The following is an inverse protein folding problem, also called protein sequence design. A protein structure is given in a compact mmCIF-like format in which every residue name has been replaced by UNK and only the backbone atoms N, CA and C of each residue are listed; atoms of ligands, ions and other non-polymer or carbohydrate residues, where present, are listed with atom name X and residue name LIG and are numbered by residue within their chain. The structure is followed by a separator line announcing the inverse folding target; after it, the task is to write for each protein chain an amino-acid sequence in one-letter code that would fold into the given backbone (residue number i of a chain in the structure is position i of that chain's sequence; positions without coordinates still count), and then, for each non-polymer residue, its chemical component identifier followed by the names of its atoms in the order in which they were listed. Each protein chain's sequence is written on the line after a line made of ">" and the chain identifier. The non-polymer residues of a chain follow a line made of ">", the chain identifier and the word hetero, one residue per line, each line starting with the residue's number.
data_IF_724152126788
#
_entry.id   IF_724152126788
#
_cell.length_a   1.000
_cell.length_b   1.000
_cell.length_c   1.000
_cell.angle_alpha   90.00
_cell.angle_beta   90.00
_cell.angle_gamma   90.00
#
_symmetry.space_group_name_H-M   'P 1'
#
loop_
_entity.id
_entity.type
_entity.pdbx_description
1 polymer ?
#
# COMPACT_ATOMS: atom_id res chain seq x y z
N UNK A 1 68.42 27.67 5.26
CA UNK A 1 67.77 25.87 5.04
C UNK A 1 66.61 25.61 5.86
N UNK A 2 66.48 26.19 6.88
CA UNK A 2 64.98 26.22 8.07
C UNK A 2 64.00 26.84 7.59
N UNK A 3 64.06 27.73 6.30
CA UNK A 3 62.73 28.30 6.06
C UNK A 3 62.04 27.68 4.88
N UNK A 4 62.96 26.77 3.87
CA UNK A 4 62.73 25.93 2.66
C UNK A 4 61.62 24.89 3.23
N UNK A 5 61.82 24.33 4.72
CA UNK A 5 61.48 23.48 4.94
C UNK A 5 60.07 23.79 5.70
N UNK A 6 60.02 24.98 6.77
CA UNK A 6 59.09 25.35 6.94
C UNK A 6 57.92 25.44 5.82
N UNK A 7 58.04 26.16 4.76
CA UNK A 7 57.38 26.03 3.86
C UNK A 7 56.65 25.41 3.40
N UNK A 8 57.51 23.99 2.20
CA UNK A 8 57.52 22.64 2.38
C UNK A 8 56.43 22.15 2.93
N UNK A 9 56.56 22.58 4.42
CA UNK A 9 55.71 21.86 5.68
C UNK A 9 54.20 22.29 5.68
N UNK A 10 53.94 23.14 5.73
CA UNK A 10 52.80 24.67 5.92
C UNK A 10 52.13 24.23 4.50
N UNK A 11 52.72 24.46 3.38
CA UNK A 11 52.10 23.53 1.75
C UNK A 11 51.40 21.83 2.02
N UNK A 12 52.49 21.18 2.57
CA UNK A 12 51.82 20.11 2.68
C UNK A 12 50.58 20.06 3.77
N UNK A 13 50.68 20.75 5.04
CA UNK A 13 49.40 20.61 5.81
C UNK A 13 48.57 21.35 5.33
N UNK A 14 48.65 22.10 4.51
CA UNK A 14 47.06 22.90 3.44
C UNK A 14 46.18 22.26 2.76
N UNK A 15 47.26 21.52 1.96
CA UNK A 15 46.71 20.16 0.55
C UNK A 15 46.09 19.48 2.20
N UNK A 16 46.95 18.56 2.61
CA UNK A 16 46.38 17.75 3.66
C UNK A 16 44.92 18.34 4.46
N UNK A 17 44.37 19.74 4.76
CA UNK A 17 43.55 19.88 4.73
C UNK A 17 42.07 20.18 4.00
N UNK A 18 42.49 20.60 2.77
CA UNK A 18 42.12 20.59 1.47
C UNK A 18 41.48 18.95 1.49
N UNK A 19 42.34 18.45 1.43
CA UNK A 19 41.93 16.94 1.22
C UNK A 19 40.70 16.07 2.15
N UNK A 20 40.94 16.54 3.59
CA UNK A 20 40.15 16.25 4.23
C UNK A 20 38.54 16.87 4.05
N UNK A 21 38.80 18.11 3.33
CA UNK A 21 37.14 19.03 3.31
C UNK A 21 36.61 18.05 1.86
N UNK A 22 37.48 17.17 1.47
CA UNK A 22 36.79 16.51 0.27
C UNK A 22 36.47 14.72 0.62
N UNK A 23 36.53 14.47 1.80
CA UNK A 23 36.17 13.36 2.71
C UNK A 23 34.70 13.27 3.39
N UNK A 24 34.24 14.85 3.51
CA UNK A 24 33.15 14.77 4.45
C UNK A 24 31.88 15.04 3.35
N UNK A 25 31.77 14.80 2.29
CA UNK A 25 30.82 14.07 0.88
C UNK A 25 30.00 13.06 2.03
N UNK A 26 29.55 12.86 2.71
CA UNK A 26 28.43 11.89 3.25
C UNK A 26 28.10 11.59 1.30
N UNK A 27 27.85 10.31 1.83
CA UNK A 27 27.22 9.83 0.38
C UNK A 27 25.86 10.02 0.64
N UNK A 28 25.37 11.36 -0.09
CA UNK A 28 23.84 11.46 0.17
C UNK A 28 23.83 10.54 -0.96
N UNK A 29 23.08 9.02 -0.49
CA UNK A 29 22.68 7.97 -1.17
C UNK A 29 21.40 8.57 -1.86
N UNK A 30 21.55 9.09 -3.32
CA UNK A 30 21.00 9.84 -3.91
C UNK A 30 19.90 8.83 -4.85
N UNK A 31 19.20 7.87 -3.83
CA UNK A 31 18.82 6.52 -4.40
C UNK A 31 17.28 6.65 -3.94
N UNK A 32 16.76 7.05 -5.10
CA UNK A 32 14.95 7.23 -5.16
C UNK A 32 14.76 5.35 -5.65
N UNK A 33 15.94 4.77 -5.61
CA UNK A 33 15.79 3.32 -5.61
C UNK A 33 14.92 2.25 -4.83
N UNK A 34 13.85 1.70 -4.31
CA UNK A 34 13.68 0.97 -3.50
C UNK A 34 13.36 -0.81 -3.77
N UNK A 35 13.80 -1.46 -3.24
CA UNK A 35 13.72 -2.89 -3.99
C UNK A 35 12.04 -3.60 -2.48
N UNK A 36 11.28 -3.75 -3.41
CA UNK A 36 9.55 -4.59 -2.67
C UNK A 36 9.73 -6.16 -3.29
N UNK A 37 9.50 -7.00 -2.61
CA UNK A 37 9.55 -8.52 -2.91
C UNK A 37 10.79 -8.94 -4.54
N UNK A 38 11.41 -8.44 -4.09
CA UNK A 38 12.61 -8.40 -5.18
C UNK A 38 12.41 -7.92 -6.72
N UNK A 39 11.40 -6.51 -6.42
CA UNK A 39 11.67 -5.94 -7.33
C UNK A 39 12.43 -4.66 -7.48
N UNK A 40 12.80 -3.97 -7.92
CA UNK A 40 13.43 -2.60 -7.74
C UNK A 40 12.12 -1.69 -8.70
N UNK A 41 12.01 -0.35 -7.94
CA UNK A 41 11.07 0.63 -7.84
C UNK A 41 11.81 2.20 -8.03
N UNK A 42 12.16 2.62 -9.08
CA UNK A 42 12.39 3.98 -8.95
C UNK A 42 10.99 4.80 -8.59
N UNK A 43 11.31 5.33 -7.47
CA UNK A 43 10.79 6.11 -6.86
C UNK A 43 10.64 7.54 -7.36
N UNK A 44 9.23 8.60 -8.11
CA UNK A 44 9.47 9.77 -8.72
C UNK A 44 9.96 10.78 -7.34
N UNK A 45 10.77 12.06 -8.10
CA UNK A 45 10.92 12.70 -6.85
C UNK A 45 10.13 13.46 -5.70
N UNK A 46 8.53 13.76 -6.41
CA UNK A 46 7.55 14.51 -5.67
C UNK A 46 7.14 13.18 -4.98
N UNK A 47 7.34 12.09 -4.93
CA UNK A 47 7.22 10.88 -4.18
C UNK A 47 7.98 10.44 -2.81
N UNK A 48 9.29 11.32 -3.33
CA UNK A 48 10.71 10.65 -2.11
C UNK A 48 10.24 10.91 -0.69
N UNK A 49 10.80 10.53 0.31
CA UNK A 49 10.62 10.58 1.93
C UNK A 49 9.81 10.00 2.35
N UNK A 50 9.26 8.73 1.86
CA UNK A 50 8.47 7.73 2.32
C UNK A 50 9.54 6.48 3.61
N UNK A 51 8.53 6.01 3.71
CA UNK A 51 8.84 4.65 4.92
C UNK A 51 8.87 3.18 3.91
N UNK A 52 9.59 2.34 4.75
CA UNK A 52 9.46 0.94 4.00
C UNK A 52 9.10 -0.14 4.77
N UNK A 53 8.19 -0.48 5.19
CA UNK A 53 7.69 -1.93 5.70
C UNK A 53 6.91 -3.00 5.63
N UNK A 54 7.37 -4.19 5.65
CA UNK A 54 6.53 -5.53 5.33
C UNK A 54 6.58 -5.29 3.92
N UNK A 55 7.47 -4.88 3.09
CA UNK A 55 7.31 -5.25 1.55
C UNK A 55 6.05 -3.86 0.73
N UNK A 56 5.99 -2.99 1.76
CA UNK A 56 5.47 -1.65 1.47
C UNK A 56 6.44 -0.61 1.20
N UNK A 57 6.10 0.48 0.18
CA UNK A 57 6.61 1.87 0.46
C UNK A 57 5.42 2.64 0.62
N UNK A 58 5.62 3.25 1.45
CA UNK A 58 4.50 4.32 1.91
C UNK A 58 5.22 6.14 1.84
N UNK A 59 4.23 6.96 1.75
CA UNK A 59 4.78 8.21 2.08
C UNK A 59 3.25 9.06 2.35
N UNK A 60 3.02 8.92 4.00
CA UNK A 60 1.89 9.56 3.77
C UNK A 60 0.67 8.57 3.71
N UNK A 61 -0.25 9.52 3.24
CA UNK A 61 -1.68 9.17 2.79
C UNK A 61 -1.46 9.54 1.34
N UNK A 62 -0.68 10.12 0.69
CA UNK A 62 -0.08 10.22 -0.70
C UNK A 62 0.30 9.66 -1.85
N UNK A 63 1.15 8.88 -1.07
CA UNK A 63 1.10 7.72 -2.20
C UNK A 63 1.61 6.43 -1.74
N UNK A 64 1.31 5.28 -2.15
CA UNK A 64 2.06 3.94 -1.88
C UNK A 64 2.21 3.17 -2.92
N UNK A 65 3.79 2.21 -2.71
CA UNK A 65 3.63 0.92 -3.93
C UNK A 65 3.81 -0.66 -2.54
N UNK A 66 3.30 -1.34 -2.74
CA UNK A 66 2.71 -2.52 -2.61
C UNK A 66 2.82 -3.73 -3.30
N UNK A 67 3.74 -5.08 -2.57
CA UNK A 67 3.54 -6.46 -2.74
C UNK A 67 2.78 -6.67 -2.30
N UNK A 68 1.05 -7.22 -2.68
CA UNK A 68 -0.29 -7.45 -2.74
C UNK A 68 -0.41 -8.73 -2.34
N UNK A 69 0.42 -9.70 -2.87
CA UNK A 69 0.37 -11.57 -2.53
C UNK A 69 -0.35 -12.04 -1.56
N UNK A 70 0.05 -11.38 -0.22
CA UNK A 70 0.05 -12.09 1.37
C UNK A 70 -1.76 -11.97 1.54
N UNK A 71 -2.28 -10.74 0.62
CA UNK A 71 -3.25 -10.18 0.84
C UNK A 71 -4.72 -9.54 -0.05
N UNK A 72 -3.73 -10.28 -1.26
CA UNK A 72 -4.70 -9.62 -2.31
C UNK A 72 -5.93 -9.02 -2.25
N UNK A 73 -7.29 -10.07 -2.04
CA UNK A 73 -8.59 -9.84 -1.89
C UNK A 73 -8.89 -8.35 -0.75
N UNK A 74 -8.36 -8.26 0.11
CA UNK A 74 -8.36 -7.01 0.88
C UNK A 74 -7.85 -5.87 0.35
N UNK A 75 -6.82 -5.92 -0.28
CA UNK A 75 -6.38 -4.83 -1.66
C UNK A 75 -7.20 -4.31 -2.40
N UNK A 76 -7.55 -5.51 -3.29
CA UNK A 76 -8.66 -5.25 -4.09
C UNK A 76 -9.53 -4.88 -3.95
N UNK A 77 -10.18 -5.59 -3.14
CA UNK A 77 -11.24 -6.21 -2.87
C UNK A 77 -12.29 -4.54 -1.92
N UNK A 78 -11.42 -3.90 -1.57
CA UNK A 78 -12.38 -2.58 -0.70
C UNK A 78 -12.29 -1.77 -2.13
N UNK A 79 -11.27 -1.65 -2.85
CA UNK A 79 -10.97 -0.59 -4.06
C UNK A 79 -12.06 -0.92 -4.97
N UNK A 80 -12.08 -2.24 -5.29
CA UNK A 80 -13.05 -2.14 -6.19
C UNK A 80 -14.93 -2.38 -6.02
N UNK A 81 -15.13 -2.46 -4.59
CA UNK A 81 -16.10 -2.34 -4.35
C UNK A 81 -16.95 -0.84 -3.90
N UNK A 82 -15.99 -0.05 -3.87
CA UNK A 82 -15.81 1.28 -3.90
C UNK A 82 -15.70 2.64 -4.35
N UNK A 83 -15.57 1.70 -5.70
CA UNK A 83 -14.67 2.75 -6.83
C UNK A 83 -16.05 3.32 -7.27
N UNK A 84 -15.62 4.44 -7.90
CA UNK A 84 -16.62 5.43 -8.84
C UNK A 84 -15.82 4.88 -10.31
N UNK A 85 -14.75 4.71 -10.49
CA UNK A 85 -14.21 4.19 -12.32
C UNK A 85 -13.60 3.32 -11.97
N UNK A 86 -13.10 2.39 -12.99
CA UNK A 86 -12.50 1.14 -13.09
C UNK A 86 -11.80 1.68 -14.74
N UNK A 87 -10.64 0.85 -14.79
CA UNK A 87 -10.54 0.85 -16.14
C UNK A 87 -8.96 -0.27 -15.98
N UNK A 88 -9.66 -1.31 -17.50
CA UNK A 88 -8.15 -2.28 -17.62
C UNK A 88 -7.62 -1.51 -18.68
N UNK A 89 -6.05 -1.49 -18.35
CA UNK A 89 -5.02 -0.99 -19.39
C UNK A 89 -4.04 -1.96 -19.64
N UNK A 90 -3.26 -1.36 -20.26
CA UNK A 90 -1.54 -2.02 -20.33
C UNK A 90 -0.48 -1.28 -20.73
N UNK A 91 0.62 -0.98 -19.85
CA UNK A 91 1.47 -0.06 -19.61
C UNK A 91 2.92 -0.90 -19.84
N UNK A 92 3.26 -0.43 -21.07
CA UNK A 92 4.47 -1.32 -21.31
C UNK A 92 3.75 -2.55 -21.80
N UNK A 93 4.49 -3.77 -20.88
CA UNK A 93 4.27 -5.25 -21.28
C UNK A 93 3.53 -5.64 -20.04
N UNK A 94 2.94 -4.98 -18.85
CA UNK A 94 2.27 -5.01 -18.11
C UNK A 94 0.74 -5.04 -18.65
N UNK A 95 -0.36 -5.79 -17.64
CA UNK A 95 -1.70 -5.86 -17.73
C UNK A 95 -1.56 -4.77 -16.49
N UNK A 96 -3.22 -4.22 -16.66
CA UNK A 96 -3.30 -3.04 -15.33
C UNK A 96 -4.79 -2.89 -15.47
N UNK A 97 -4.67 -3.18 -14.01
CA UNK A 97 -6.44 -3.06 -13.45
C UNK A 97 -6.15 -1.35 -12.49
N UNK A 98 -6.76 -0.53 -13.13
CA UNK A 98 -6.56 0.89 -12.57
C UNK A 98 -7.97 0.91 -12.09
N UNK A 99 -8.23 1.70 -10.93
CA UNK A 99 -9.02 1.84 -10.14
C UNK A 99 -9.18 3.56 -9.10
N UNK A 100 -10.28 4.23 -8.95
CA UNK A 100 -10.29 5.61 -8.40
C UNK A 100 -11.69 5.98 -7.66
N UNK A 101 -11.30 6.38 -6.77
CA UNK A 101 -12.53 6.85 -6.50
C UNK A 101 -12.33 8.22 -4.89
N UNK A 102 -13.24 8.74 -4.63
CA UNK A 102 -12.87 9.90 -4.06
C UNK A 102 -12.81 9.48 -2.28
N UNK A 103 -11.97 9.91 -1.64
CA UNK A 103 -11.19 9.47 -0.56
C UNK A 103 -12.02 10.83 0.63
N UNK A 104 -12.53 10.37 1.44
CA UNK A 104 -13.12 11.15 2.38
C UNK A 104 -12.28 11.69 3.31
N UNK A 105 -11.23 11.09 4.01
CA UNK A 105 -9.80 11.39 4.93
C UNK A 105 -8.90 12.16 4.47
N UNK A 106 -8.91 12.17 3.02
CA UNK A 106 -7.48 13.26 2.26
C UNK A 106 -8.23 14.23 1.95
N UNK A 107 -9.61 14.19 1.43
CA UNK A 107 -10.77 14.93 0.70
C UNK A 107 -9.89 15.63 -0.63
N UNK A 108 -9.63 14.11 -1.52
CA UNK A 108 -9.46 14.62 -2.91
C UNK A 108 -9.31 12.49 -3.23
N UNK A 109 -9.57 12.69 -4.65
CA UNK A 109 -9.56 11.06 -5.13
C UNK A 109 -8.01 10.41 -5.06
N UNK A 110 -8.80 9.57 -4.94
CA UNK A 110 -7.73 8.15 -4.66
C UNK A 110 -7.54 7.40 -6.02
N UNK A 111 -6.28 6.71 -6.48
CA UNK A 111 -5.91 6.02 -7.33
C UNK A 111 -5.42 4.80 -7.10
N UNK A 112 -5.65 3.60 -7.69
CA UNK A 112 -5.02 2.54 -7.43
C UNK A 112 -4.80 1.46 -8.56
N UNK A 113 -3.19 1.36 -8.95
CA UNK A 113 -3.08 0.52 -9.68
C UNK A 113 -2.79 -0.63 -9.43
N UNK A 114 -3.22 -1.86 -9.85
CA UNK A 114 -2.43 -3.30 -9.77
C UNK A 114 -2.21 -3.54 -11.06
N UNK A 115 -1.20 -4.23 -10.72
CA UNK A 115 -0.06 -4.93 -12.06
C UNK A 115 0.67 -5.91 -11.90
N UNK A 116 0.96 -6.95 -12.95
CA UNK A 116 1.91 -7.83 -12.39
C UNK A 116 3.15 -7.61 -12.60
N UNK A 117 4.22 -7.99 -11.71
CA UNK A 117 5.63 -7.94 -12.19
C UNK A 117 6.42 -8.89 -11.52
N UNK A 118 7.55 -9.41 -12.63
CA UNK A 118 8.16 -10.87 -11.57
C UNK A 118 6.91 -11.56 -11.43
N UNK A 119 7.21 -12.71 -10.19
CA UNK A 119 5.74 -13.70 -10.10
C UNK A 119 5.12 -13.04 -9.35
N UNK A 120 4.58 -11.40 -8.84
CA UNK A 120 4.18 -11.27 -7.95
C UNK A 120 3.26 -10.11 -8.81
N UNK A 121 2.10 -9.54 -7.92
CA UNK A 121 0.57 -8.76 -8.48
C UNK A 121 1.45 -7.20 -7.24
N UNK A 122 1.51 -6.41 -7.36
CA UNK A 122 1.78 -5.04 -7.00
C UNK A 122 0.59 -3.59 -7.28
N UNK A 123 0.18 -3.42 -6.00
CA UNK A 123 -0.62 -2.18 -6.09
C UNK A 123 0.30 -0.58 -5.91
N UNK A 124 0.28 0.11 -6.99
CA UNK A 124 0.62 1.69 -6.43
C UNK A 124 -0.50 2.20 -6.29
N UNK A 125 -0.62 3.14 -5.24
CA UNK A 125 -1.59 3.73 -4.42
C UNK A 125 -1.05 5.51 -4.94
N UNK A 126 -1.91 5.98 -5.38
CA UNK A 126 -1.74 7.82 -5.44
C UNK A 126 -2.63 8.78 -5.34
N UNK A 127 -2.79 9.94 -4.48
CA UNK A 127 -3.60 11.12 -4.75
C UNK A 127 -3.82 11.72 -5.94
N UNK A 128 -5.11 11.71 -6.38
CA UNK A 128 -5.23 11.97 -7.91
C UNK A 128 -6.42 11.06 -8.66
N UNK A 129 -6.62 11.27 -9.73
CA UNK A 129 -7.78 10.84 -10.35
C UNK A 129 -7.40 10.07 -11.93
N UNK A 130 -6.13 10.24 -12.22
CA UNK A 130 -5.84 10.01 -13.24
C UNK A 130 -3.92 9.66 -13.10
N UNK A 131 -3.57 8.80 -14.20
CA UNK A 131 -2.35 7.90 -13.99
C UNK A 131 -1.41 8.34 -15.26
N UNK A 132 -1.02 9.39 -13.98
CA UNK A 132 0.44 10.28 -14.48
C UNK A 132 1.40 9.57 -15.38
N UNK A 133 2.17 10.21 -15.69
CA UNK A 133 3.32 9.88 -16.52
C UNK A 133 4.37 8.80 -15.42
N UNK A 134 4.58 9.73 -14.33
CA UNK A 134 5.63 8.93 -13.23
C UNK A 134 4.83 7.82 -12.95
N UNK A 135 3.92 7.63 -12.55
CA UNK A 135 2.93 6.17 -12.33
C UNK A 135 3.13 5.08 -13.19
N UNK A 136 3.04 5.61 -14.56
CA UNK A 136 3.19 4.61 -16.07
C UNK A 136 4.67 4.23 -16.37
N UNK A 137 5.68 5.07 -16.18
CA UNK A 137 6.93 5.07 -16.29
C UNK A 137 7.60 3.81 -14.99
N UNK A 138 7.15 4.05 -13.92
CA UNK A 138 7.95 3.04 -12.72
C UNK A 138 7.05 1.93 -12.89
N UNK A 139 5.52 1.80 -13.35
CA UNK A 139 5.23 0.40 -14.30
C UNK A 139 5.61 -0.30 -14.92
N UNK A 140 6.09 0.59 -16.35
CA UNK A 140 6.66 0.10 -17.54
C UNK A 140 7.85 -0.35 -17.05
N UNK A 141 8.94 0.11 -16.30
CA UNK A 141 10.33 -0.01 -15.61
C UNK A 141 10.68 -1.20 -15.15
N UNK A 142 9.29 -1.75 -14.48
CA UNK A 142 9.47 -3.02 -13.81
C UNK A 142 10.32 -4.24 -15.01
N UNK A 143 10.61 -5.03 -14.36
CA UNK A 143 11.24 -6.32 -15.08
C UNK A 143 9.49 -7.12 -15.72
N UNK A 144 9.08 -7.67 -16.70
CA UNK A 144 7.98 -8.33 -17.07
C UNK A 144 7.42 -9.50 -15.87
N UNK A 145 6.05 -9.26 -16.04
CA UNK A 145 5.48 -10.37 -15.20
C UNK A 145 5.57 -11.91 -15.79
N UNK A 146 5.49 -13.01 -15.17
CA UNK A 146 6.14 -14.26 -15.11
C UNK A 146 4.34 -14.82 -15.52
N UNK A 147 3.53 -13.94 -14.78
CA UNK A 147 2.20 -14.34 -14.75
C UNK A 147 1.62 -14.13 -16.21
N UNK A 148 1.04 -14.57 -17.00
CA UNK A 148 0.10 -13.96 -18.66
C UNK A 148 -1.25 -12.93 -18.17
N UNK A 149 -1.82 -12.98 -19.00
CA UNK A 149 -2.70 -11.65 -18.71
C UNK A 149 -3.57 -12.23 -18.27
N UNK A 150 -4.64 -13.50 -18.74
CA UNK A 150 -5.70 -13.44 -18.00
C UNK A 150 -5.38 -14.28 -16.41
N UNK A 151 -4.39 -15.39 -16.09
CA UNK A 151 -4.44 -15.30 -14.83
C UNK A 151 -4.29 -14.33 -14.83
N UNK A 152 -3.80 -13.00 -14.63
CA UNK A 152 -3.64 -11.91 -13.55
C UNK A 152 -5.04 -11.70 -13.48
N UNK A 153 -5.73 -11.01 -14.29
CA UNK A 153 -6.70 -10.61 -14.67
C UNK A 153 -8.27 -11.86 -13.59
N UNK A 154 -7.89 -13.06 -14.21
CA UNK A 154 -8.43 -13.91 -12.97
C UNK A 154 -8.09 -14.13 -11.74
N UNK A 155 -6.94 -14.03 -11.04
CA UNK A 155 -6.64 -13.96 -9.70
C UNK A 155 -7.40 -12.42 -9.02
N UNK A 156 -7.09 -11.36 -9.59
CA UNK A 156 -7.84 -10.12 -9.78
C UNK A 156 -9.88 -10.26 -9.19
N UNK A 157 -10.05 -10.74 -10.32
CA UNK A 157 -11.77 -11.27 -10.34
C UNK A 157 -11.83 -12.21 -9.19
N UNK A 158 -11.27 -13.15 -9.12
CA UNK A 158 -11.40 -14.30 -7.98
C UNK A 158 -11.49 -13.54 -6.33
N UNK A 159 -10.27 -12.83 -6.46
CA UNK A 159 -9.84 -11.86 -5.32
C UNK A 159 -11.24 -11.22 -4.39
N UNK A 160 -12.10 -10.79 -5.77
CA UNK A 160 -12.93 -9.15 -5.44
C UNK A 160 -13.57 -10.31 -4.77
N UNK A 161 -14.13 -11.22 -5.78
CA UNK A 161 -15.16 -11.58 -5.57
C UNK A 161 -15.29 -12.80 -3.52
N UNK A 162 -13.81 -13.47 -3.59
CA UNK A 162 -13.66 -13.80 -2.01
C UNK A 162 -14.27 -12.97 -1.35
N UNK A 163 -13.62 -11.08 -1.32
CA UNK A 163 -13.90 -10.02 -0.55
C UNK A 163 -15.06 -9.82 -0.14
N UNK A 164 -16.35 -9.64 -1.39
CA UNK A 164 -17.45 -9.41 -1.63
C UNK A 164 -17.88 -10.77 -0.91
N UNK A 165 -17.87 -11.88 -0.82
CA UNK A 165 -18.14 -12.92 -0.01
C UNK A 165 -18.16 -12.63 1.43
N UNK A 166 -16.81 -12.36 1.71
CA UNK A 166 -16.52 -11.98 3.28
C UNK A 166 -17.28 -10.93 3.86
N UNK A 167 -17.14 -10.13 2.86
CA UNK A 167 -18.06 -8.32 3.51
C UNK A 167 -19.20 -9.31 3.63
N UNK A 168 -20.07 -9.22 2.85
CA UNK A 168 -21.68 -10.15 2.81
C UNK A 168 -22.09 -10.62 3.81
N UNK A 169 -21.22 -12.00 4.16
CA UNK A 169 -20.94 -12.66 5.32
C UNK A 169 -21.01 -12.22 6.97
N UNK A 170 -19.89 -11.14 6.90
CA UNK A 170 -20.00 -10.19 7.85
C UNK A 170 -21.01 -9.21 8.27
N UNK A 171 -21.68 -8.33 7.31
CA UNK A 171 -22.74 -7.56 6.89
C UNK A 171 -23.79 -8.19 7.34
N UNK A 172 -24.34 -9.33 7.18
CA UNK A 172 -25.38 -10.35 7.65
C UNK A 172 -25.24 -10.88 8.99
N UNK A 173 -24.15 -11.45 9.37
CA UNK A 173 -23.76 -11.53 10.84
C UNK A 173 -24.26 -10.36 11.60
N UNK A 174 -23.87 -8.88 11.46
CA UNK A 174 -24.19 -7.97 12.18
C UNK A 174 -25.86 -7.40 12.26
N UNK A 175 -26.40 -7.49 10.87
CA UNK A 175 -27.61 -7.24 10.77
C UNK A 175 -28.38 -8.35 11.79
N UNK A 176 -28.08 -9.58 11.56
CA UNK A 176 -28.65 -10.82 12.64
C UNK A 176 -28.42 -10.33 14.34
N UNK A 177 -26.92 -9.67 14.47
CA UNK A 177 -26.87 -9.20 16.16
C UNK A 177 -27.66 -7.81 16.37
N UNK A 178 -27.67 -7.15 15.24
CA UNK A 178 -28.73 -5.84 15.65
C UNK A 178 -30.17 -5.83 15.74
N UNK A 179 -30.60 -7.54 15.07
CA UNK A 179 -32.32 -7.39 14.94
C UNK A 179 -32.30 -8.40 16.59
N UNK A 180 -31.53 -9.34 17.20
CA UNK A 180 -31.67 -9.68 18.38
C UNK A 180 -31.45 -8.73 19.30
N UNK A 181 -30.11 -8.10 19.47
CA UNK A 181 -30.34 -6.44 20.09
C UNK A 181 -31.25 -6.54 20.20
N UNK A 182 -31.84 -5.58 19.09
CA UNK A 182 -33.36 -4.97 19.62
C UNK A 182 -34.31 -6.15 19.81
N UNK A 183 -34.68 -6.99 19.79
CA UNK A 183 -35.69 -8.11 20.01
C UNK A 183 -35.39 -8.30 21.96
N UNK A 184 -33.71 -8.41 22.22
CA UNK A 184 -33.93 -8.34 23.54
C UNK A 184 -34.45 -7.04 24.04
N UNK A 185 -33.63 -5.84 23.79
CA UNK A 185 -34.13 -4.43 24.36
C UNK A 185 -35.58 -4.03 24.37
N UNK A 186 -36.57 -4.76 23.78
CA UNK A 186 -37.67 -4.59 23.40
C UNK A 186 -38.67 -5.49 24.36
N UNK A 187 -38.27 -6.31 25.09
CA UNK A 187 -38.58 -7.44 25.98
C UNK A 187 -38.79 -6.74 27.64
N UNK A 188 -39.68 -7.05 28.24
CA UNK A 188 -40.37 -6.41 29.23
C UNK A 188 -39.33 -7.07 30.64
N UNK A 189 -37.96 -6.81 30.54
CA UNK A 189 -36.96 -7.42 31.96
C UNK A 189 -36.96 -6.65 33.13
N UNK A 190 -36.86 -7.97 34.01
CA UNK A 190 -37.51 -7.23 35.57
C UNK A 190 -36.06 -6.52 36.18
N UNK A 191 -34.91 -6.55 35.93
CA UNK A 191 -33.58 -6.40 36.76
C UNK A 191 -32.15 -5.65 35.54
N UNK A 192 -31.83 -4.71 35.38
CA UNK A 192 -30.47 -4.21 34.90
C UNK A 192 -29.38 -4.71 34.79
N UNK A 193 -28.96 -5.74 35.96
CA UNK A 193 -27.80 -7.08 36.12
C UNK A 193 -27.62 -7.87 35.56
N UNK A 194 -28.97 -8.57 35.08
CA UNK A 194 -29.31 -9.99 35.25
C UNK A 194 -29.14 -9.84 33.55
N UNK A 195 -29.25 -8.67 32.38
CA UNK A 195 -29.80 -8.71 31.30
C UNK A 195 -27.80 -8.54 30.54
N UNK A 196 -26.49 -8.24 30.58
CA UNK A 196 -25.63 -8.64 29.70
C UNK A 196 -25.33 -10.51 29.37
N UNK A 197 -25.66 -10.77 30.74
CA UNK A 197 -25.49 -12.72 30.74
C UNK A 197 -26.26 -13.10 29.96
N UNK A 198 -27.61 -12.91 30.36
CA UNK A 198 -28.76 -13.38 29.42
C UNK A 198 -28.68 -12.87 27.74
N UNK A 199 -28.30 -12.20 27.78
CA UNK A 199 -27.72 -11.77 26.12
C UNK A 199 -26.71 -12.59 25.83
N UNK A 200 -25.85 -12.62 26.17
CA UNK A 200 -24.55 -13.48 25.86
C UNK A 200 -25.19 -14.81 25.70
N UNK A 201 -25.85 -15.01 26.43
CA UNK A 201 -26.12 -16.71 26.00
C UNK A 201 -27.02 -17.26 24.86
N UNK A 202 -27.95 -16.04 24.45
CA UNK A 202 -28.44 -15.85 23.51
C UNK A 202 -27.70 -16.11 21.82
N UNK A 203 -27.07 -15.01 22.09
CA UNK A 203 -25.58 -15.55 20.89
C UNK A 203 -25.41 -16.27 20.91
N UNK A 204 -24.20 -16.95 22.14
CA UNK A 204 -23.78 -18.41 22.16
C UNK A 204 -24.72 -19.76 21.81
N UNK A 205 -26.01 -19.54 21.52
CA UNK A 205 -26.72 -20.57 21.39
C UNK A 205 -27.51 -20.19 20.13
N UNK A 206 -27.40 -19.28 19.21
CA UNK A 206 -27.76 -19.15 18.10
C UNK A 206 -26.33 -18.79 16.81
N UNK A 207 -25.10 -18.77 17.51
CA UNK A 207 -23.91 -18.97 16.76
C UNK A 207 -23.32 -20.18 16.59
N UNK A 208 -23.94 -21.26 17.38
CA UNK A 208 -23.27 -22.46 17.71
C UNK A 208 -23.77 -23.84 16.90
N UNK A 209 -24.71 -23.36 16.19
CA UNK A 209 -24.97 -24.17 15.22
C UNK A 209 -24.60 -24.09 13.36
#
# INVERSE_FOLDING_TARGET
>A
MMDIIKSNMSKKIFIFMIAILFIGAVWAQNDSNITLNNVNFEIPSKYKGGEIDNNRYELNNEFSIECVDDNLEKHIGLWACEKEYEKNLTIGKHPVRYYCQYNQYVHDNQSHAYFASGDSIYEIGWTGNEITKEIEDMIRNTPPAQIDYDEFYYELDKSIDLYKKERTGKLNQEGEYNYLEAKYKSSPHTNEKQDDTHFKEILLTHYRK
#
